data_IF_379634707058
#
_entry.id   IF_379634707058
#
_cell.length_a   1.000
_cell.length_b   1.000
_cell.length_c   1.000
_cell.angle_alpha   90.00
_cell.angle_beta   90.00
_cell.angle_gamma   90.00
#
_symmetry.space_group_name_H-M   'P 1'
#
loop_
_entity.id
_entity.type
_entity.pdbx_description
1 polymer ?
#
# COMPACT_ATOMS: atom_id res chain seq x y z
N UNK A 1 7.10 1.11 -11.96
CA UNK A 1 7.19 1.19 -10.49
C UNK A 1 6.94 2.43 -10.08
N UNK A 2 6.81 2.78 -8.74
CA UNK A 2 5.92 3.80 -8.11
C UNK A 2 7.15 4.70 -8.29
N UNK A 3 7.28 6.27 -8.92
CA UNK A 3 7.94 7.13 -8.99
C UNK A 3 7.83 7.87 -7.34
N UNK A 4 8.99 8.08 -6.89
CA UNK A 4 8.69 8.99 -5.56
C UNK A 4 8.92 10.40 -6.22
N UNK A 5 8.44 11.48 -6.12
CA UNK A 5 8.59 12.98 -6.34
C UNK A 5 9.54 13.51 -4.96
N UNK A 6 10.81 13.38 -5.75
CA UNK A 6 11.58 14.17 -4.48
C UNK A 6 11.42 15.45 -4.28
N UNK A 7 10.68 16.24 -4.30
CA UNK A 7 10.39 17.59 -4.33
C UNK A 7 9.22 17.38 -2.67
N UNK A 8 8.88 16.12 -3.02
CA UNK A 8 8.01 16.02 -1.64
C UNK A 8 8.40 15.27 -0.43
N UNK A 9 8.61 15.88 0.61
CA UNK A 9 9.50 15.25 1.88
C UNK A 9 8.44 15.51 3.05
N UNK A 10 8.29 14.62 3.48
CA UNK A 10 7.69 13.14 3.04
C UNK A 10 7.05 12.70 2.02
N UNK A 11 7.57 12.14 1.03
CA UNK A 11 6.30 11.44 0.03
C UNK A 11 5.40 10.65 0.98
N UNK A 12 4.38 11.04 1.06
CA UNK A 12 3.52 10.33 1.85
C UNK A 12 2.76 9.15 0.50
N UNK A 13 2.87 7.86 1.11
CA UNK A 13 2.06 6.63 0.93
C UNK A 13 1.07 6.09 1.60
N UNK A 14 -0.27 6.22 1.52
CA UNK A 14 -1.15 5.83 1.97
C UNK A 14 -1.78 3.98 0.88
N UNK A 15 -1.65 2.76 2.26
CA UNK A 15 -2.06 1.72 1.42
C UNK A 15 -3.08 1.58 1.80
N UNK A 16 -4.28 0.65 1.04
CA UNK A 16 -5.27 0.86 1.26
C UNK A 16 -5.55 -0.60 0.19
N UNK A 17 -6.76 -1.49 0.87
CA UNK A 17 -7.21 -3.23 0.40
C UNK A 17 -7.85 -3.72 1.56
N UNK A 18 -7.93 -4.98 0.98
CA UNK A 18 -8.80 -5.72 2.14
C UNK A 18 -8.17 -6.47 2.76
N UNK A 19 -8.53 -7.12 3.80
CA UNK A 19 -7.94 -7.79 4.60
C UNK A 19 -7.12 -9.15 4.52
N UNK A 20 -5.94 -9.65 4.56
CA UNK A 20 -5.41 -11.05 3.80
C UNK A 20 -5.04 -10.72 1.85
N UNK A 21 -4.79 -9.30 1.95
CA UNK A 21 -4.45 -9.15 0.31
C UNK A 21 -2.95 -8.82 0.40
N UNK A 22 -2.01 -8.65 1.81
CA UNK A 22 -0.89 -8.24 2.13
C UNK A 22 -0.13 -7.05 1.73
N UNK A 23 -1.31 -6.42 2.62
CA UNK A 23 -0.91 -4.70 2.98
C UNK A 23 0.48 -4.48 3.62
N UNK A 24 0.00 -5.07 4.42
CA UNK A 24 1.65 -4.67 5.42
C UNK A 24 2.86 -5.79 5.23
N UNK A 25 2.92 -7.13 4.54
CA UNK A 25 3.80 -6.94 4.11
C UNK A 25 4.26 -6.66 2.42
N UNK A 26 3.47 -5.80 1.78
CA UNK A 26 3.93 -4.86 0.52
C UNK A 26 4.41 -3.62 1.25
N UNK A 27 3.88 -2.93 2.46
CA UNK A 27 4.88 -2.15 2.73
C UNK A 27 6.42 -2.32 2.88
N UNK A 28 6.14 -3.26 3.82
CA UNK A 28 7.32 -3.75 4.92
C UNK A 28 8.32 -4.30 3.10
N UNK A 29 8.21 -4.72 1.98
CA UNK A 29 8.74 -5.07 0.78
C UNK A 29 9.04 -3.70 0.40
N UNK A 30 8.18 -2.76 0.21
CA UNK A 30 8.26 -1.38 -0.52
C UNK A 30 9.71 -0.62 0.45
N UNK A 31 9.01 -0.71 2.00
CA UNK A 31 10.09 -0.11 2.83
C UNK A 31 11.93 -0.82 2.59
N UNK A 32 12.36 -2.15 2.43
CA UNK A 32 12.94 -2.27 1.90
C UNK A 32 13.70 -1.99 0.88
N UNK A 33 12.80 -1.87 -0.22
CA UNK A 33 13.51 -1.50 -1.43
C UNK A 33 14.16 0.33 -1.65
N UNK A 34 12.81 1.07 -0.86
CA UNK A 34 13.65 2.22 -0.62
C UNK A 34 14.84 2.48 -0.05
N UNK A 35 14.50 1.66 1.17
CA UNK A 35 15.85 1.73 1.91
C UNK A 35 17.15 1.43 1.30
N UNK A 36 16.99 0.37 0.47
CA UNK A 36 18.05 0.14 0.03
C UNK A 36 18.66 1.08 -1.55
N UNK A 37 17.79 1.60 -1.91
CA UNK A 37 17.66 2.95 -2.62
C UNK A 37 18.30 4.33 -1.27
N UNK A 38 18.96 3.88 -0.59
CA UNK A 38 19.27 5.11 0.58
C UNK A 38 18.00 5.98 1.20
N UNK A 39 16.82 5.54 0.66
CA UNK A 39 16.24 6.89 1.30
C UNK A 39 16.10 6.33 2.77
N UNK A 40 15.32 7.38 3.23
CA UNK A 40 14.51 7.82 5.46
C UNK A 40 13.62 7.32 4.59
N UNK A 41 13.03 5.92 5.27
CA UNK A 41 11.31 5.89 5.46
C UNK A 41 10.98 5.80 6.81
N UNK A 42 9.61 6.46 7.41
CA UNK A 42 8.87 5.69 8.66
C UNK A 42 7.38 5.51 7.95
N UNK A 43 7.06 4.48 8.91
CA UNK A 43 6.04 3.43 8.47
C UNK A 43 5.24 3.98 10.16
N UNK A 44 3.82 3.87 9.30
CA UNK A 44 2.92 4.55 10.42
C UNK A 44 1.66 3.25 10.44
N UNK A 45 1.79 2.54 11.73
CA UNK A 45 0.87 1.20 11.87
C UNK A 45 -0.64 1.80 12.06
N UNK A 46 -1.39 2.80 10.93
CA UNK A 46 -2.97 2.79 11.15
C UNK A 46 -4.28 1.62 11.01
N UNK A 47 -3.35 0.13 10.52
CA UNK A 47 -4.82 -0.54 11.11
C UNK A 47 -4.89 -1.11 12.33
N UNK A 48 -5.12 0.35 13.62
CA UNK A 48 -4.93 0.13 14.84
C UNK A 48 -5.39 -1.04 15.65
N UNK A 49 -7.21 -1.62 14.88
CA UNK A 49 -8.26 -2.41 15.34
C UNK A 49 -7.33 -4.03 15.60
N UNK A 50 -6.26 -3.90 14.73
CA UNK A 50 -5.50 -5.42 15.33
C UNK A 50 -4.03 -5.11 15.42
N UNK A 51 -3.97 -5.63 17.05
CA UNK A 51 -3.19 -5.63 17.81
C UNK A 51 -1.44 -6.46 17.11
N UNK A 52 -1.97 -7.96 16.20
CA UNK A 52 -0.80 -8.75 15.60
C UNK A 52 -0.88 -8.07 14.35
N UNK A 53 -1.79 -7.25 13.50
CA UNK A 53 -1.25 -5.89 12.60
C UNK A 53 -0.11 -5.00 12.67
N UNK A 54 -0.05 -4.42 13.74
CA UNK A 54 0.68 -3.63 14.56
C UNK A 54 1.68 -4.42 14.88
N UNK A 55 1.59 -5.13 15.82
CA UNK A 55 2.68 -6.24 16.27
C UNK A 55 3.53 -6.18 14.83
N UNK A 56 2.69 -7.02 13.54
CA UNK A 56 3.68 -7.63 12.12
C UNK A 56 4.73 -6.03 11.71
N UNK A 57 4.08 -4.82 11.57
CA UNK A 57 4.60 -3.82 11.11
C UNK A 57 5.46 -3.85 11.92
N UNK A 58 5.76 -3.64 13.29
CA UNK A 58 6.91 -2.91 13.85
C UNK A 58 7.89 -4.32 13.54
N UNK A 59 7.58 -5.33 13.42
CA UNK A 59 8.72 -6.25 13.48
C UNK A 59 9.54 -6.12 11.88
N UNK A 60 8.50 -5.29 10.93
CA UNK A 60 8.97 -5.24 9.78
C UNK A 60 9.83 -3.69 9.54
N UNK A 61 9.35 -3.01 10.46
CA UNK A 61 10.30 -2.07 10.83
C UNK A 61 11.67 -2.34 11.28
N UNK A 62 11.84 -3.06 12.85
CA UNK A 62 12.84 -3.70 13.04
C UNK A 62 13.88 -4.13 11.91
N UNK A 63 13.68 -5.30 11.31
CA UNK A 63 13.78 -5.72 10.55
C UNK A 63 14.47 -4.80 8.69
N UNK A 64 13.89 -3.73 8.77
CA UNK A 64 14.18 -3.11 7.37
C UNK A 64 14.56 -1.44 8.13
N UNK A 65 15.37 -1.73 9.69
CA UNK A 65 15.90 -0.06 9.83
C UNK A 65 14.66 1.22 9.13
N UNK A 66 13.31 0.59 9.55
CA UNK A 66 12.43 1.89 9.51
C UNK A 66 11.67 2.28 10.80
N UNK A 67 11.64 3.76 11.45
CA UNK A 67 10.91 3.95 12.60
C UNK A 67 9.02 3.56 12.04
N UNK A 68 8.52 2.91 13.33
CA UNK A 68 7.23 2.88 13.27
C UNK A 68 6.58 3.79 14.02
N UNK A 69 5.47 4.52 13.44
CA UNK A 69 4.83 5.17 14.16
C UNK A 69 3.61 3.80 15.19
N UNK A 70 3.52 3.77 16.06
CA UNK A 70 1.94 3.14 16.40
C UNK A 70 1.61 3.46 17.88
N UNK A 71 0.57 3.41 17.84
CA UNK A 71 -0.41 4.03 19.20
C UNK A 71 -0.99 2.28 19.70
N UNK A 72 -1.80 2.66 20.81
CA UNK A 72 -2.74 1.47 21.76
C UNK A 72 -3.87 1.00 20.46
N UNK A 73 -3.71 -0.55 20.92
CA UNK A 73 -4.78 -1.01 19.84
C UNK A 73 -6.17 -0.75 20.12
N UNK A 74 -6.47 0.20 18.96
CA UNK A 74 -7.90 1.26 18.98
C UNK A 74 -8.05 2.04 19.26
N UNK A 75 -7.16 2.69 19.41
CA UNK A 75 -6.52 4.18 18.84
C UNK A 75 -7.50 4.63 17.63
N UNK A 76 -7.33 6.07 17.29
CA UNK A 76 -8.00 6.85 16.06
C UNK A 76 -6.48 6.55 14.88
N UNK A 77 -6.90 5.84 14.47
CA UNK A 77 -6.10 5.92 13.01
C UNK A 77 -5.37 7.17 12.11
N UNK A 78 -6.69 7.88 11.85
CA UNK A 78 -6.32 9.18 11.55
C UNK A 78 -5.54 10.22 12.30
N UNK A 79 -5.51 10.21 13.77
CA UNK A 79 -4.75 10.91 14.96
C UNK A 79 -3.36 10.52 14.64
N UNK A 80 -3.32 8.92 14.78
CA UNK A 80 -1.98 8.17 14.36
C UNK A 80 -1.00 9.02 13.11
N UNK A 81 -1.84 8.74 12.05
CA UNK A 81 -1.52 9.32 10.81
C UNK A 81 -0.85 10.58 10.81
N UNK A 82 -1.83 11.54 11.49
CA UNK A 82 -1.35 12.49 11.66
C UNK A 82 0.05 13.09 12.32
N UNK A 83 0.32 12.10 13.69
CA UNK A 83 1.43 12.18 13.96
C UNK A 83 2.32 11.55 13.75
N UNK A 84 2.04 10.52 12.54
CA UNK A 84 3.27 10.38 12.24
C UNK A 84 3.63 11.27 11.00
N UNK A 85 2.95 11.33 10.31
CA UNK A 85 3.63 13.08 9.49
C UNK A 85 4.16 13.71 10.20
N UNK A 86 3.44 14.31 11.40
CA UNK A 86 4.37 15.35 12.27
C UNK A 86 5.84 15.19 12.15
N UNK A 87 5.86 13.96 12.75
CA UNK A 87 7.36 13.15 13.45
C UNK A 87 7.92 12.82 11.98
N UNK A 88 7.62 12.23 10.55
CA UNK A 88 8.26 12.29 9.37
C UNK A 88 8.39 13.31 8.51
N UNK A 89 8.11 14.58 8.77
CA UNK A 89 8.22 16.14 8.65
C UNK A 89 9.61 16.84 9.48
N UNK A 90 9.45 16.25 10.91
CA UNK A 90 10.84 17.00 11.44
C UNK A 90 11.67 16.14 11.33
N UNK A 91 12.00 15.07 10.96
CA UNK A 91 12.93 14.18 10.71
C UNK A 91 13.66 14.38 9.11
N UNK A 92 13.08 14.79 8.26
CA UNK A 92 13.45 14.83 6.89
C UNK A 92 12.72 13.56 6.24
N UNK A 93 12.36 13.22 6.56
CA UNK A 93 12.05 11.71 5.87
C UNK A 93 11.85 11.62 4.57
N UNK A 94 12.21 10.47 3.77
CA UNK A 94 12.11 11.34 1.95
C UNK A 94 10.69 10.25 1.95
N UNK A 95 9.90 9.40 3.10
CA UNK A 95 8.89 8.77 2.90
C UNK A 95 8.40 8.28 3.95
N UNK A 96 6.96 8.57 3.96
CA UNK A 96 5.83 7.54 5.05
C UNK A 96 5.12 6.84 4.59
N UNK A 97 4.75 5.44 4.89
CA UNK A 97 4.10 4.80 4.27
C UNK A 97 2.83 4.29 5.77
N UNK A 98 1.65 4.31 5.24
CA UNK A 98 0.70 4.60 6.12
C UNK A 98 -0.23 3.09 5.68
N UNK A 99 -0.09 1.85 6.86
CA UNK A 99 -0.88 0.89 6.57
C UNK A 99 -2.35 1.54 7.16
N UNK A 100 -3.31 0.89 6.44
CA UNK A 100 -4.74 1.02 7.36
C UNK A 100 -5.50 -0.56 7.25
N UNK A 101 -6.30 -0.39 8.10
CA UNK A 101 -7.58 -1.67 8.00
C UNK A 101 -7.94 -2.22 6.62
N UNK A 102 -8.53 -3.16 6.59
CA UNK A 102 -9.27 -4.03 5.42
C UNK A 102 -10.31 -4.03 5.84
N UNK A 103 -11.32 -4.27 6.56
CA UNK A 103 -12.94 -4.67 7.11
C UNK A 103 -13.40 -4.33 6.00
N UNK A 104 -13.69 -4.75 5.06
CA UNK A 104 -14.55 -4.36 4.05
C UNK A 104 -15.95 -4.78 4.10
N UNK A 105 -16.24 -5.73 5.09
CA UNK A 105 -17.63 -6.28 5.37
C UNK A 105 -18.35 -5.06 6.01
N UNK A 106 -18.02 -4.52 6.38
CA UNK A 106 -18.19 -3.00 7.21
C UNK A 106 -17.77 -1.66 6.40
N UNK A 107 -18.39 -1.54 5.15
CA UNK A 107 -17.48 -0.94 3.84
C UNK A 107 -17.60 1.06 4.92
N UNK A 108 -19.11 1.37 5.56
CA UNK A 108 -19.41 2.20 5.76
C UNK A 108 -18.49 3.15 6.37
N UNK A 109 -18.24 2.02 7.54
CA UNK A 109 -17.02 2.31 8.97
C UNK A 109 -15.65 2.60 8.56
N UNK A 110 -15.12 1.61 7.51
CA UNK A 110 -13.54 1.33 6.96
C UNK A 110 -13.46 2.52 5.61
N UNK A 111 -14.85 3.15 4.94
CA UNK A 111 -14.25 4.08 3.99
C UNK A 111 -14.35 5.73 5.01
N UNK A 112 -15.33 5.30 6.13
CA UNK A 112 -15.11 7.05 6.76
C UNK A 112 -13.59 7.06 7.36
N UNK A 113 -13.08 5.96 7.65
CA UNK A 113 -12.10 6.01 8.24
C UNK A 113 -10.73 6.34 7.25
N UNK A 114 -11.03 5.64 6.22
CA UNK A 114 -10.07 5.70 5.40
C UNK A 114 -9.87 7.60 4.65
N UNK A 115 -11.25 7.83 4.30
CA UNK A 115 -11.48 9.60 4.24
C UNK A 115 -11.21 10.19 5.95
N UNK A 116 -10.88 9.99 6.35
CA UNK A 116 -10.72 10.73 7.55
C UNK A 116 -9.36 11.12 7.81
N UNK A 117 -8.55 9.77 7.41
CA UNK A 117 -6.86 9.97 7.32
C UNK A 117 -6.47 10.77 6.24
N UNK A 118 -7.55 10.55 4.88
CA UNK A 118 -7.02 11.69 4.14
C UNK A 118 -6.57 13.11 4.83
N UNK A 119 -7.97 13.47 4.80
CA UNK A 119 -8.45 14.61 5.34
C UNK A 119 -7.12 15.27 6.19
N UNK A 120 -6.46 14.25 7.43
CA UNK A 120 -5.68 14.98 8.63
C UNK A 120 -4.42 14.83 7.97
N UNK A 121 -4.02 14.28 6.97
CA UNK A 121 -2.62 14.42 6.24
C UNK A 121 -2.97 15.54 5.45
N UNK A 122 -3.70 15.73 4.77
CA UNK A 122 -3.68 16.91 3.79
C UNK A 122 -3.78 18.12 4.71
N UNK A 123 -4.14 18.06 6.02
CA UNK A 123 -3.55 19.41 6.73
C UNK A 123 -2.26 19.61 7.15
N UNK A 124 -1.59 19.01 6.32
CA UNK A 124 -0.02 19.22 6.56
C UNK A 124 0.44 19.51 5.48
N UNK A 125 0.12 18.96 4.35
CA UNK A 125 0.24 18.96 3.13
C UNK A 125 -1.09 18.89 1.97
N UNK A 126 -1.49 19.56 1.77
CA UNK A 126 -2.77 19.89 0.65
C UNK A 126 -2.84 18.60 -0.76
N UNK A 127 -1.67 18.41 -0.49
CA UNK A 127 -1.19 17.26 -1.82
C UNK A 127 -0.79 16.06 -1.32
N UNK A 128 -1.17 16.10 -0.09
CA UNK A 128 -0.91 14.58 0.43
C UNK A 128 -1.76 13.65 0.34
N UNK A 129 -2.28 12.47 0.90
CA UNK A 129 -1.23 11.75 -0.21
C UNK A 129 -1.19 11.45 -1.62
N UNK A 130 0.14 11.43 -1.50
CA UNK A 130 0.79 12.10 -2.80
C UNK A 130 0.87 10.47 -3.73
N UNK A 131 0.89 9.36 -3.37
CA UNK A 131 0.15 7.84 -4.07
C UNK A 131 -0.95 7.28 -2.53
N UNK A 132 -1.62 6.78 -3.37
CA UNK A 132 -3.09 5.68 -2.72
C UNK A 132 -2.88 4.20 -3.48
N UNK A 133 -2.50 3.36 -2.66
CA UNK A 133 -2.20 2.12 -3.33
C UNK A 133 -2.88 1.24 -2.68
N UNK A 134 -3.57 0.72 -3.64
CA UNK A 134 -4.67 -0.47 -4.09
C UNK A 134 -3.98 -1.83 -3.48
N UNK A 135 -4.12 -2.59 -2.71
CA UNK A 135 -2.96 -3.77 -2.47
C UNK A 135 -4.71 -5.24 -2.89
N UNK A 136 -3.84 -5.82 -3.92
CA UNK A 136 -5.34 -6.71 -4.12
C UNK A 136 -4.47 -7.76 -4.55
N UNK A 137 -5.18 -9.03 -4.30
CA UNK A 137 -4.73 -10.70 -4.15
C UNK A 137 -4.88 -11.31 -5.59
N UNK A 138 -4.14 -11.69 -6.33
CA UNK A 138 -4.26 -11.95 -7.40
C UNK A 138 -5.34 -13.61 -7.93
N UNK A 139 -5.62 -14.08 -6.10
CA UNK A 139 -6.64 -14.96 -6.16
C UNK A 139 -8.34 -14.67 -6.55
N UNK A 140 -8.73 -14.02 -5.81
CA UNK A 140 -9.50 -13.26 -6.18
C UNK A 140 -10.54 -13.44 -6.88
N UNK A 141 -9.58 -13.52 -8.11
CA UNK A 141 -10.33 -12.85 -9.68
C UNK A 141 -11.67 -11.88 -9.81
N UNK A 142 -12.39 -12.29 -10.29
CA UNK A 142 -13.50 -10.82 -11.06
C UNK A 142 -14.32 -10.11 -9.85
N UNK A 143 -13.86 -10.80 -8.28
CA UNK A 143 -14.36 -9.73 -7.28
C UNK A 143 -13.26 -8.42 -6.88
N UNK A 144 -11.99 -8.70 -7.56
CA UNK A 144 -11.12 -7.68 -7.68
C UNK A 144 -11.79 -6.16 -8.33
N UNK A 145 -12.21 -6.45 -9.44
CA UNK A 145 -13.02 -5.17 -9.98
C UNK A 145 -14.03 -4.70 -9.31
N UNK A 146 -15.15 -5.35 -8.47
CA UNK A 146 -15.64 -4.05 -7.75
C UNK A 146 -15.37 -3.78 -6.37
N UNK A 147 -14.04 -4.52 -5.93
CA UNK A 147 -13.28 -3.54 -5.17
C UNK A 147 -12.40 -2.32 -5.19
N UNK A 148 -12.23 -2.57 -6.89
CA UNK A 148 -10.87 -1.29 -7.19
C UNK A 148 -12.31 0.00 -7.38
N UNK A 149 -13.45 -0.84 -7.85
CA UNK A 149 -14.59 0.34 -7.92
C UNK A 149 -15.11 1.29 -6.50
N UNK A 150 -15.14 0.13 -5.28
CA UNK A 150 -15.49 0.84 -4.15
C UNK A 150 -14.09 1.82 -3.23
N UNK A 151 -13.24 1.38 -3.83
CA UNK A 151 -11.92 1.91 -3.45
C UNK A 151 -11.87 3.11 -4.09
N UNK A 152 -11.94 3.52 -5.26
CA UNK A 152 -11.95 4.94 -6.42
C UNK A 152 -12.99 5.62 -5.76
N UNK A 153 -14.22 4.93 -5.43
CA UNK A 153 -15.50 5.74 -5.33
C UNK A 153 -14.99 6.42 -3.61
N UNK A 154 -13.98 6.36 -3.37
CA UNK A 154 -14.09 6.64 -1.68
C UNK A 154 -12.65 7.40 -1.27
N UNK A 155 -11.81 6.80 -2.15
CA UNK A 155 -10.00 7.56 -1.96
C UNK A 155 -10.03 7.60 -3.68
N UNK A 156 -9.30 8.57 -3.64
CA UNK A 156 -8.32 8.54 -4.94
C UNK A 156 -7.24 7.75 -4.93
N UNK A 157 -7.52 6.64 -5.29
CA UNK A 157 -6.42 5.38 -6.31
C UNK A 157 -5.90 5.97 -7.13
N UNK A 158 -4.46 5.99 -6.75
CA UNK A 158 -3.20 5.97 -7.92
C UNK A 158 -3.00 5.21 -8.47
N UNK A 159 -2.55 4.34 -8.05
CA UNK A 159 -2.29 2.98 -8.36
C UNK A 159 -2.13 1.63 -7.66
N UNK A 160 -2.13 0.29 -8.22
CA UNK A 160 -2.34 -0.84 -8.14
C UNK A 160 -0.72 -1.95 -7.69
N UNK A 161 -0.74 -2.39 -6.64
CA UNK A 161 0.00 -3.45 -6.36
C UNK A 161 -0.90 -5.01 -6.51
N UNK A 162 -0.27 -5.81 -7.05
CA UNK A 162 -0.69 -7.31 -7.34
C UNK A 162 -0.58 -8.54 -6.28
N UNK A 163 -0.42 -8.97 -5.41
CA UNK A 163 -0.35 -10.28 -4.77
C UNK A 163 -0.37 -11.13 -5.01
N UNK A 164 0.22 -12.21 -4.63
CA UNK A 164 0.23 -13.83 -4.73
C UNK A 164 0.27 -14.30 -6.08
N UNK A 165 1.00 -13.59 -7.21
CA UNK A 165 1.08 -14.10 -8.39
C UNK A 165 1.29 -15.14 -9.06
N UNK A 166 2.61 -16.06 -7.89
CA UNK A 166 3.31 -17.24 -8.18
C UNK A 166 2.46 -18.27 -7.69
N UNK A 167 1.37 -18.64 -7.24
CA UNK A 167 0.32 -19.38 -7.02
C UNK A 167 -0.81 -19.52 -8.35
N UNK A 168 -1.17 -18.47 -8.84
CA UNK A 168 -2.52 -18.08 -9.79
C UNK A 168 -2.33 -18.10 -10.75
N UNK A 169 -3.18 -19.05 -11.50
CA UNK A 169 -3.28 -18.95 -13.03
C UNK A 169 -4.31 -18.03 -13.10
N UNK A 170 -5.07 -17.15 -12.29
CA UNK A 170 -5.58 -15.91 -12.84
C UNK A 170 -5.14 -14.42 -12.76
N UNK A 171 -3.83 -14.92 -13.25
CA UNK A 171 -3.19 -13.33 -14.03
C UNK A 171 -4.18 -12.65 -14.35
N UNK A 172 -4.81 -13.33 -15.20
CA UNK A 172 -5.72 -12.41 -16.56
C UNK A 172 -6.62 -11.03 -15.88
N UNK A 173 -6.55 -11.15 -14.00
CA UNK A 173 -7.33 -9.84 -13.44
C UNK A 173 -6.76 -8.74 -13.87
N UNK A 174 -5.33 -8.54 -13.73
CA UNK A 174 -4.55 -7.53 -14.08
C UNK A 174 -4.79 -6.90 -15.18
N UNK A 175 -5.04 -7.90 -16.22
CA UNK A 175 -5.35 -7.21 -17.44
C UNK A 175 -6.30 -6.48 -17.69
N UNK A 176 -7.53 -7.23 -17.30
CA UNK A 176 -8.99 -6.50 -17.08
C UNK A 176 -9.23 -5.83 -16.14
N UNK A 177 -8.16 -5.53 -14.87
CA UNK A 177 -7.95 -4.55 -14.34
C UNK A 177 -7.68 -2.73 -15.06
N UNK A 178 -6.75 -2.99 -15.50
CA UNK A 178 -5.93 -1.97 -16.41
C UNK A 178 -6.96 -1.94 -17.83
N UNK A 179 -7.43 -2.49 -18.23
CA UNK A 179 -8.81 -2.13 -19.43
C UNK A 179 -9.90 -1.21 -18.95
N UNK A 180 -10.45 -1.45 -17.83
CA UNK A 180 -11.52 -0.87 -17.13
C UNK A 180 -11.27 0.16 -16.76
N UNK A 181 -9.94 0.61 -15.54
CA UNK A 181 -10.07 1.44 -14.55
C UNK A 181 -9.01 2.09 -15.17
N UNK A 182 -7.74 1.79 -16.44
CA UNK A 182 -6.28 2.66 -16.65
C UNK A 182 -5.65 3.27 -15.46
N UNK A 183 -5.89 2.95 -14.39
CA UNK A 183 -4.66 2.54 -12.78
C UNK A 183 -3.34 1.64 -13.13
N UNK A 184 -2.62 2.65 -13.23
CA UNK A 184 -0.94 1.93 -13.34
C UNK A 184 -0.66 0.84 -12.04
N UNK A 185 -0.35 -0.44 -12.41
CA UNK A 185 0.24 -1.57 -11.82
C UNK A 185 1.94 -1.00 -11.74
N UNK A 186 1.85 -0.29 -10.63
CA UNK A 186 3.17 -0.21 -9.56
C UNK A 186 4.29 -1.68 -9.84
N UNK A 187 3.66 -2.44 -8.55
CA UNK A 187 4.31 -3.79 -8.66
C UNK A 187 3.67 -4.90 -8.41
N UNK A 188 3.90 -6.00 -8.17
CA UNK A 188 3.93 -7.42 -8.74
C UNK A 188 4.33 -8.06 -7.09
N UNK A 189 3.71 -8.52 -5.87
CA UNK A 189 3.90 -10.04 -4.97
C UNK A 189 3.98 -11.17 -6.19
N UNK A 190 5.22 -11.71 -6.25
CA UNK A 190 5.79 -12.98 -6.34
C UNK A 190 6.28 -14.09 -5.62
N UNK A 191 5.82 -13.71 -4.34
CA UNK A 191 6.63 -14.92 -3.05
C UNK A 191 6.51 -14.18 -2.02
N UNK A 192 6.79 -14.99 -1.04
CA UNK A 192 6.98 -14.08 0.64
C UNK A 192 7.68 -13.61 0.92
N UNK A 193 9.60 -13.14 0.53
CA UNK A 193 10.68 -12.76 0.50
C UNK A 193 9.87 -11.07 0.44
N UNK A 194 11.15 -10.34 1.15
CA UNK A 194 11.55 -9.09 1.32
C UNK A 194 11.66 -8.29 -0.80
N UNK A 195 12.33 -9.52 -0.86
CA UNK A 195 12.92 -9.32 -2.51
C UNK A 195 11.80 -10.01 -3.49
N UNK A 196 10.73 -10.24 -2.92
CA UNK A 196 9.80 -11.02 -4.12
C UNK A 196 8.91 -9.71 -3.91
N UNK A 197 8.90 -8.29 -4.38
CA UNK A 197 8.14 -7.52 -4.99
C UNK A 197 9.08 -7.15 -5.88
N UNK A 198 8.15 -7.41 -7.19
CA UNK A 198 8.86 -7.19 -8.28
C UNK A 198 8.47 -5.45 -9.16
N UNK A 199 9.10 -4.61 -9.53
CA UNK A 199 8.75 -3.55 -10.04
C UNK A 199 7.56 -4.28 -11.41
N UNK A 200 6.32 -3.73 -11.94
CA UNK A 200 5.38 -4.42 -12.66
C UNK A 200 5.73 -4.27 -14.49
N UNK A 201 5.74 -5.24 -15.07
CA UNK A 201 6.32 -5.03 -16.81
C UNK A 201 5.64 -5.47 -17.13
N UNK A 202 4.85 -5.12 -18.19
CA UNK A 202 3.69 -5.28 -19.07
C UNK A 202 3.91 -6.55 -20.42
N UNK A 203 5.37 -6.09 -20.91
CA UNK A 203 5.82 -7.08 -21.89
C UNK A 203 5.95 -8.37 -20.89
N UNK A 204 7.08 -8.54 -19.71
CA UNK A 204 7.13 -9.53 -19.15
C UNK A 204 5.97 -10.55 -18.53
N UNK A 205 5.04 -9.66 -17.66
CA UNK A 205 3.45 -10.20 -17.41
C UNK A 205 3.30 -10.63 -18.87
N UNK A 206 2.55 -10.37 -19.74
CA UNK A 206 2.06 -10.34 -21.04
C UNK A 206 3.16 -12.16 -21.78
N UNK A 207 4.14 -11.90 -21.80
CA UNK A 207 4.65 -12.93 -22.39
C UNK A 207 4.88 -14.05 -21.07
N UNK A 208 4.60 -14.24 -19.56
CA UNK A 208 4.59 -14.82 -18.63
C UNK A 208 3.09 -15.74 -18.84
N UNK A 209 2.45 -14.81 -18.65
CA UNK A 209 0.25 -15.02 -19.29
C UNK A 209 0.23 -15.72 -20.57
N UNK A 210 0.71 -15.41 -21.02
CA UNK A 210 0.77 -16.60 -22.62
C UNK A 210 1.39 -17.86 -22.57
N UNK A 211 2.63 -18.06 -21.98
CA UNK A 211 3.33 -19.07 -22.25
C UNK A 211 4.68 -18.64 -22.94
N UNK A 212 4.88 -17.42 -23.22
CA UNK A 212 5.84 -17.46 -24.29
C UNK A 212 7.15 -16.66 -23.43
N UNK A 213 7.97 -17.17 -22.86
CA UNK A 213 9.58 -16.89 -22.80
C UNK A 213 10.24 -16.06 -23.26
N UNK A 214 10.77 -14.62 -22.96
CA UNK A 214 11.58 -14.01 -23.95
C UNK A 214 13.10 -14.32 -23.72
#
# INVERSE_FOLDING_TARGET
>A
PLVLDAAKKPFVVLVAGVNGSGKTTTIAKLAAAWKAEGKSVTLAAADTFRAAAIAQLQIWGERTGCPVAVAEPGADPAGLAYAAMEKAMTAHADVLAIDTAGRLQNKKHLMAELQKVVRVVKKLDASAPHAVLLVMDATVGQNALSQVEIFKEMVDVTGLVVTKLDGSAKGGIVVALAEKFGLPVHAVGVGEGLDDLRPFSADAFAGALLGIEA
#
